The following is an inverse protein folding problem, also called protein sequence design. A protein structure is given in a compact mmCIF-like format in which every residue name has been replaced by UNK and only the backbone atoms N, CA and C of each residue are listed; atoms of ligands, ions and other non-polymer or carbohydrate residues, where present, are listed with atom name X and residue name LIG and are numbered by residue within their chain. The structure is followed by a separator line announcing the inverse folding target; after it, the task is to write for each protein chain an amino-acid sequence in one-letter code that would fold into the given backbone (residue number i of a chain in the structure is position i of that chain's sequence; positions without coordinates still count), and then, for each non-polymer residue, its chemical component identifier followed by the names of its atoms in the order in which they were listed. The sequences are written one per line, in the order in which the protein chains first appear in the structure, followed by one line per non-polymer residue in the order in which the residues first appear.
data_IF_501558543668
#
_entry.id   IF_501558543668
#
_cell.length_a   1.000
_cell.length_b   1.000
_cell.length_c   1.000
_cell.angle_alpha   90.00
_cell.angle_beta   90.00
_cell.angle_gamma   90.00
#
_symmetry.space_group_name_H-M   'P 1'
#
loop_
_entity.id
_entity.type
_entity.pdbx_description
1 polymer ?
#
# COMPACT_ATOMS: atom_id res chain seq x y z
N UNK A 1 -29.61 43.97 7.17
CA UNK A 1 -29.26 42.27 7.79
C UNK A 1 -30.23 41.49 6.53
N UNK A 2 -31.24 42.17 5.42
CA UNK A 2 -32.00 41.56 4.95
C UNK A 2 -31.38 41.19 3.27
N UNK A 3 -30.17 41.80 2.50
CA UNK A 3 -29.49 40.99 1.20
C UNK A 3 -29.08 39.98 1.61
N UNK A 4 -28.74 39.79 2.86
CA UNK A 4 -27.48 38.31 2.62
C UNK A 4 -28.08 37.12 2.82
N UNK A 5 -29.58 37.54 3.16
CA UNK A 5 -30.56 36.18 3.52
C UNK A 5 -31.30 35.55 1.98
N UNK A 6 -31.43 36.67 0.84
CA UNK A 6 -32.04 36.80 -0.64
C UNK A 6 -30.72 35.67 -1.17
N UNK A 7 -29.67 36.35 -1.40
CA UNK A 7 -28.54 35.33 -1.81
C UNK A 7 -28.65 33.91 -1.27
N UNK A 8 -28.54 33.46 -0.08
CA UNK A 8 -28.88 32.03 0.03
C UNK A 8 -29.44 31.43 -0.13
N UNK A 9 -30.79 31.85 -0.44
CA UNK A 9 -31.84 31.39 -1.19
C UNK A 9 -31.96 30.91 -2.85
N UNK A 10 -30.95 32.19 -3.45
CA UNK A 10 -30.90 31.69 -4.40
C UNK A 10 -30.04 30.96 -5.75
N UNK A 11 -28.60 30.55 -4.30
CA UNK A 11 -27.70 29.92 -4.77
C UNK A 11 -28.12 28.73 -3.92
N UNK A 12 -28.85 27.88 -2.95
CA UNK A 12 -29.57 26.56 -2.70
C UNK A 12 -30.10 26.23 -3.94
N UNK A 13 -31.14 26.76 -4.80
CA UNK A 13 -32.38 26.53 -5.88
C UNK A 13 -30.77 26.24 -7.17
N UNK A 14 -29.82 26.92 -7.46
CA UNK A 14 -28.77 26.83 -8.57
C UNK A 14 -28.66 25.26 -8.20
N UNK A 15 -27.66 25.42 -7.33
CA UNK A 15 -27.02 24.14 -6.46
C UNK A 15 -28.38 22.85 -6.58
N UNK A 16 -29.82 22.97 -6.79
CA UNK A 16 -30.59 21.52 -6.63
C UNK A 16 -30.77 21.22 -7.84
N UNK A 17 -30.51 22.38 -8.67
CA UNK A 17 -31.58 22.50 -10.60
C UNK A 17 -29.75 21.50 -11.01
N UNK A 18 -28.80 21.79 -10.42
CA UNK A 18 -27.28 21.34 -11.07
C UNK A 18 -27.67 19.62 -10.84
N UNK A 19 -27.90 19.36 -9.27
CA UNK A 19 -27.82 18.24 -9.36
C UNK A 19 -28.57 16.97 -9.66
N UNK A 20 -29.74 17.55 -9.89
CA UNK A 20 -31.10 16.95 -10.94
C UNK A 20 -30.98 16.96 -12.52
N UNK A 21 -30.75 18.23 -12.70
CA UNK A 21 -30.11 18.22 -14.42
C UNK A 21 -29.34 16.72 -14.37
N UNK A 22 -27.51 17.00 -13.51
CA UNK A 22 -26.76 15.73 -13.98
C UNK A 22 -27.02 14.53 -13.29
N UNK A 23 -27.85 14.17 -12.98
CA UNK A 23 -28.46 12.67 -12.50
C UNK A 23 -29.66 12.48 -13.62
N UNK A 24 -30.14 13.23 -13.91
CA UNK A 24 -30.89 13.14 -15.80
C UNK A 24 -29.94 12.95 -16.86
N UNK A 25 -29.12 13.80 -17.18
CA UNK A 25 -28.21 13.33 -17.84
C UNK A 25 -27.74 12.06 -18.07
N UNK A 26 -27.20 11.26 -16.99
CA UNK A 26 -26.36 10.06 -16.73
C UNK A 26 -27.24 8.86 -17.03
N UNK A 27 -28.92 9.10 -17.47
CA UNK A 27 -29.56 7.78 -17.37
C UNK A 27 -29.52 7.73 -18.84
N UNK A 28 -29.64 8.72 -19.82
CA UNK A 28 -30.15 9.51 -20.93
C UNK A 28 -28.79 8.59 -21.99
N UNK A 29 -27.48 8.44 -21.34
CA UNK A 29 -26.41 7.94 -22.48
C UNK A 29 -26.21 6.55 -21.96
N UNK A 30 -26.48 5.99 -20.90
CA UNK A 30 -26.52 4.27 -20.02
C UNK A 30 -26.72 3.46 -21.22
N UNK A 31 -28.01 3.13 -22.12
CA UNK A 31 -28.60 2.63 -22.79
C UNK A 31 -28.28 2.11 -23.99
N UNK A 32 -27.07 2.86 -24.63
CA UNK A 32 -26.57 2.61 -26.35
C UNK A 32 -25.49 2.23 -26.10
N UNK A 33 -24.76 1.16 -25.24
CA UNK A 33 -23.13 0.96 -24.77
C UNK A 33 -23.51 -0.27 -25.42
N UNK A 34 -22.51 -1.08 -26.44
CA UNK A 34 -22.37 -2.08 -26.58
C UNK A 34 -22.49 -3.19 -25.43
N UNK A 35 -23.46 -4.11 -25.72
CA UNK A 35 -23.29 -5.20 -24.83
C UNK A 35 -22.79 -6.48 -25.45
N UNK A 36 -22.04 -6.97 -24.67
CA UNK A 36 -21.61 -8.41 -25.17
C UNK A 36 -22.18 -9.63 -24.46
N UNK A 37 -22.27 -10.96 -24.62
CA UNK A 37 -23.05 -11.75 -24.21
C UNK A 37 -21.95 -13.05 -23.67
N UNK A 38 -21.57 -12.59 -22.49
CA UNK A 38 -20.68 -13.62 -22.06
C UNK A 38 -20.53 -14.90 -21.62
N UNK A 39 -19.88 -15.82 -22.41
CA UNK A 39 -20.36 -17.62 -21.26
C UNK A 39 -19.24 -17.87 -20.33
N UNK A 40 -18.47 -17.36 -20.95
CA UNK A 40 -16.93 -17.80 -19.99
C UNK A 40 -15.99 -16.87 -19.55
N UNK A 41 -15.60 -16.80 -18.80
CA UNK A 41 -14.49 -15.43 -18.42
C UNK A 41 -13.18 -16.52 -18.16
N UNK A 42 -12.15 -15.87 -18.58
CA UNK A 42 -10.32 -16.76 -18.28
C UNK A 42 -10.13 -15.56 -17.70
N UNK A 43 -9.35 -15.79 -16.04
CA UNK A 43 -8.71 -15.24 -15.74
C UNK A 43 -7.27 -15.45 -15.75
N UNK A 44 -6.34 -15.06 -16.63
CA UNK A 44 -4.74 -15.69 -16.77
C UNK A 44 -4.02 -15.15 -15.91
N UNK A 45 -3.93 -15.43 -14.90
CA UNK A 45 -3.12 -15.16 -13.63
C UNK A 45 -1.76 -16.10 -13.25
N UNK A 46 -1.36 -16.79 -14.27
CA UNK A 46 -0.41 -18.06 -13.53
C UNK A 46 -0.67 -19.09 -12.96
N UNK A 47 -1.81 -19.18 -12.52
CA UNK A 47 -2.50 -19.61 -11.16
C UNK A 47 -2.25 -18.91 -9.53
N UNK A 48 -2.33 -17.64 -9.68
CA UNK A 48 -1.80 -16.98 -8.15
C UNK A 48 -3.23 -16.92 -7.76
N UNK A 49 -4.68 -17.06 -8.00
CA UNK A 49 -5.84 -17.22 -7.09
C UNK A 49 -6.10 -18.13 -7.09
N UNK A 50 -6.54 -18.93 -6.22
CA UNK A 50 -7.29 -20.39 -6.07
C UNK A 50 -8.29 -20.70 -6.82
N UNK A 51 -8.23 -21.61 -7.47
CA UNK A 51 -9.99 -22.28 -7.88
C UNK A 51 -11.16 -21.32 -7.25
N UNK A 52 -11.44 -21.57 -5.76
CA UNK A 52 -12.37 -20.97 -4.86
C UNK A 52 -12.25 -19.48 -5.63
N UNK A 53 -11.46 -18.54 -5.14
CA UNK A 53 -11.22 -17.42 -5.45
C UNK A 53 -11.41 -16.63 -6.67
N UNK A 54 -11.26 -17.26 -7.55
CA UNK A 54 -11.67 -17.31 -9.61
C UNK A 54 -12.95 -17.45 -9.24
N UNK A 55 -13.68 -18.40 -9.14
CA UNK A 55 -15.01 -18.85 -9.41
C UNK A 55 -15.95 -17.81 -8.25
N UNK A 56 -15.40 -17.31 -7.30
CA UNK A 56 -16.18 -16.14 -6.84
C UNK A 56 -16.03 -15.40 -7.36
N UNK A 57 -15.26 -14.93 -8.10
CA UNK A 57 -15.76 -13.19 -8.96
C UNK A 57 -16.25 -13.89 -10.30
N UNK A 58 -15.93 -15.27 -10.91
CA UNK A 58 -16.48 -15.35 -12.09
C UNK A 58 -17.82 -15.63 -12.19
N UNK A 59 -17.96 -16.62 -11.80
CA UNK A 59 -19.85 -16.86 -11.33
C UNK A 59 -21.14 -16.15 -11.48
N UNK A 60 -20.69 -14.76 -10.54
CA UNK A 60 -22.00 -14.08 -10.82
C UNK A 60 -22.25 -13.39 -12.29
N UNK A 61 -21.37 -13.19 -12.89
CA UNK A 61 -21.29 -13.03 -13.96
C UNK A 61 -21.35 -13.69 -15.91
N UNK A 62 -21.32 -14.86 -15.44
CA UNK A 62 -21.55 -16.14 -16.33
C UNK A 62 -23.11 -15.82 -17.06
N UNK A 63 -23.65 -16.38 -18.39
CA UNK A 63 -24.35 -16.48 -18.77
C UNK A 63 -25.23 -14.42 -19.11
N UNK A 64 -24.93 -13.44 -18.43
CA UNK A 64 -25.15 -12.62 -18.55
C UNK A 64 -24.44 -11.44 -20.01
N UNK A 65 -25.43 -10.54 -20.26
CA UNK A 65 -24.83 -9.28 -21.27
C UNK A 65 -24.05 -8.58 -20.53
N UNK A 66 -23.04 -8.35 -20.79
CA UNK A 66 -21.66 -7.36 -19.81
C UNK A 66 -21.58 -6.05 -20.76
N UNK A 67 -22.01 -4.80 -20.22
CA UNK A 67 -21.82 -3.77 -21.00
C UNK A 67 -20.03 -3.60 -20.63
N UNK A 68 -19.27 -2.59 -20.92
CA UNK A 68 -18.03 -2.09 -20.44
C UNK A 68 -18.08 -1.58 -19.23
N UNK A 69 -18.73 -0.76 -18.44
CA UNK A 69 -19.47 -0.60 -17.29
C UNK A 69 -18.96 -2.04 -16.06
N UNK A 70 -19.77 -2.94 -16.37
CA UNK A 70 -19.68 -4.39 -15.76
C UNK A 70 -18.65 -5.11 -16.10
N UNK A 71 -17.81 -5.30 -17.11
CA UNK A 71 -16.74 -5.68 -17.42
C UNK A 71 -15.24 -4.94 -16.55
N UNK A 72 -15.63 -3.29 -16.53
CA UNK A 72 -14.47 -2.71 -15.95
C UNK A 72 -15.28 -3.06 -14.22
N UNK A 73 -16.38 -3.34 -13.58
CA UNK A 73 -16.80 -3.76 -12.11
C UNK A 73 -15.69 -5.22 -12.31
N UNK A 74 -15.99 -6.47 -12.79
CA UNK A 74 -14.95 -7.36 -13.26
C UNK A 74 -13.67 -6.94 -12.23
N UNK A 75 -12.91 -6.16 -13.16
CA UNK A 75 -11.56 -5.69 -13.04
C UNK A 75 -11.38 -5.21 -12.03
N UNK A 76 -11.82 -4.47 -11.30
CA UNK A 76 -12.03 -3.80 -10.27
C UNK A 76 -12.01 -4.87 -8.85
N UNK A 77 -13.30 -5.86 -8.58
CA UNK A 77 -12.99 -6.95 -8.43
C UNK A 77 -11.81 -8.02 -8.17
N UNK A 78 -11.37 -8.60 -9.49
CA UNK A 78 -9.84 -9.07 -9.25
C UNK A 78 -8.77 -8.40 -8.43
N UNK A 79 -9.02 -6.76 -9.10
CA UNK A 79 -8.06 -5.95 -7.94
C UNK A 79 -8.26 -5.94 -6.65
N UNK A 80 -9.02 -5.71 -6.48
CA UNK A 80 -9.42 -5.95 -4.78
C UNK A 80 -9.01 -7.11 -4.25
N UNK A 81 -9.12 -8.99 -4.65
CA UNK A 81 -8.77 -9.91 -4.29
C UNK A 81 -7.18 -9.29 -4.22
N UNK A 82 -6.36 -9.37 -5.36
CA UNK A 82 -5.20 -8.99 -5.54
C UNK A 82 -4.26 -7.84 -4.22
N UNK A 83 -5.37 -6.84 -3.92
CA UNK A 83 -4.94 -5.83 -2.98
C UNK A 83 -4.87 -6.48 -1.47
N UNK A 84 -5.62 -7.04 -1.17
CA UNK A 84 -6.29 -8.21 -0.04
C UNK A 84 -5.30 -9.00 0.13
N UNK A 85 -4.44 -9.80 -0.73
CA UNK A 85 -3.73 -10.55 -0.36
C UNK A 85 -2.72 -9.92 -0.22
N UNK A 86 -2.35 -8.18 -0.91
CA UNK A 86 -0.92 -7.67 -0.59
C UNK A 86 -0.22 -7.04 -1.86
N UNK A 87 -1.09 -7.26 -2.83
CA UNK A 87 -0.59 -7.15 -4.06
C UNK A 87 -0.83 -5.78 -4.73
N UNK A 88 -0.60 -4.59 -4.14
CA UNK A 88 -1.37 -3.43 -4.53
C UNK A 88 -1.32 -3.05 -6.17
N UNK A 89 -0.53 -3.43 -6.72
CA UNK A 89 0.35 -2.84 -8.01
C UNK A 89 -0.18 -3.44 -9.75
N UNK A 90 -0.92 -4.66 -8.94
CA UNK A 90 -1.81 -5.30 -10.50
C UNK A 90 -2.21 -4.85 -11.50
N UNK A 91 -1.93 -4.66 -12.43
CA UNK A 91 -2.73 -4.21 -13.42
C UNK A 91 -3.57 -5.71 -14.33
N UNK A 92 -4.52 -5.53 -14.77
CA UNK A 92 -5.68 -6.15 -15.24
C UNK A 92 -5.95 -5.92 -16.55
N UNK A 93 -5.71 -6.41 -17.65
CA UNK A 93 -5.94 -5.90 -18.92
C UNK A 93 -6.94 -6.92 -19.94
N UNK A 94 -7.35 -6.16 -21.10
CA UNK A 94 -8.06 -7.41 -22.34
C UNK A 94 -7.02 -7.19 -23.13
N UNK A 95 -6.64 -8.35 -23.76
CA UNK A 95 -5.57 -8.90 -24.66
C UNK A 95 -6.01 -8.00 -25.63
N UNK A 96 -5.39 -7.66 -26.56
CA UNK A 96 -5.87 -6.32 -27.91
C UNK A 96 -6.54 -7.41 -29.00
N UNK A 97 -5.99 -8.69 -29.02
CA UNK A 97 -6.86 -9.16 -30.01
C UNK A 97 -8.15 -10.42 -29.53
N UNK A 98 -8.91 -9.75 -28.64
CA UNK A 98 -9.88 -10.43 -28.14
C UNK A 98 -10.95 -10.11 -28.89
N UNK A 99 -11.89 -11.43 -29.24
CA UNK A 99 -13.13 -11.19 -30.05
C UNK A 99 -14.32 -11.70 -28.54
N UNK A 100 -14.95 -10.19 -28.44
CA UNK A 100 -15.93 -10.42 -27.25
C UNK A 100 -17.56 -11.66 -27.64
N UNK A 101 -17.46 -11.19 -28.91
CA UNK A 101 -18.71 -12.12 -29.86
C UNK A 101 -18.63 -13.31 -29.75
N UNK A 102 -17.44 -14.15 -29.15
CA UNK A 102 -16.98 -15.69 -28.87
C UNK A 102 -18.02 -15.87 -27.94
N UNK A 103 -18.48 -14.63 -26.83
CA UNK A 103 -18.65 -14.93 -25.64
C UNK A 103 -17.74 -15.14 -24.78
N UNK A 104 -16.17 -15.46 -24.83
CA UNK A 104 -15.47 -15.24 -24.21
C UNK A 104 -14.64 -14.01 -24.05
N UNK A 105 -14.57 -13.90 -22.46
CA UNK A 105 -13.97 -12.74 -21.55
C UNK A 105 -12.63 -13.29 -21.18
N UNK A 106 -11.39 -12.82 -21.44
CA UNK A 106 -9.85 -13.32 -21.18
C UNK A 106 -9.42 -11.81 -20.24
N UNK A 107 -9.16 -12.29 -19.08
CA UNK A 107 -8.56 -11.00 -18.49
C UNK A 107 -6.70 -11.52 -18.19
N UNK A 108 -6.11 -10.68 -18.76
CA UNK A 108 -5.03 -10.57 -18.51
C UNK A 108 -4.67 -10.20 -16.91
N UNK A 109 -3.59 -10.73 -16.02
CA UNK A 109 -3.39 -10.66 -15.00
C UNK A 109 -1.91 -10.07 -15.00
N UNK A 110 -1.84 -9.16 -14.35
CA UNK A 110 0.21 -8.81 -14.58
C UNK A 110 0.40 -8.12 -13.70
N UNK A 111 1.45 -8.64 -12.74
CA UNK A 111 1.78 -8.93 -11.14
C UNK A 111 2.41 -7.20 -11.57
N UNK A 112 2.89 -6.50 -10.61
CA UNK A 112 3.46 -5.25 -10.63
C UNK A 112 4.87 -5.74 -10.09
N UNK A 113 5.67 -5.66 -10.04
CA UNK A 113 7.61 -5.26 -9.50
C UNK A 113 7.78 -4.53 -8.87
N UNK A 114 8.73 -4.78 -7.97
CA UNK A 114 9.62 -3.23 -7.62
C UNK A 114 11.13 -3.37 -8.62
N UNK A 115 11.02 -2.49 -9.29
CA UNK A 115 12.45 -1.90 -9.93
C UNK A 115 13.60 -1.63 -9.27
N UNK A 116 13.20 -0.85 -8.23
CA UNK A 116 14.25 -0.11 -7.42
C UNK A 116 13.50 0.62 -5.86
N UNK A 117 14.45 0.56 -4.55
CA UNK A 117 14.25 0.92 -3.82
C UNK A 117 15.19 2.09 -3.55
N UNK A 118 14.87 3.17 -3.25
CA UNK A 118 15.50 4.67 -3.00
C UNK A 118 15.33 4.71 -1.55
N UNK A 119 16.13 5.63 -1.07
CA UNK A 119 16.06 6.54 0.01
C UNK A 119 16.69 7.53 0.39
N UNK A 120 16.08 8.98 0.70
CA UNK A 120 16.92 9.80 1.17
C UNK A 120 17.41 10.29 -0.43
N UNK A 121 18.96 10.64 -0.44
CA UNK A 121 19.87 11.37 -1.33
C UNK A 121 20.43 10.02 -1.95
N UNK A 122 19.73 8.86 -1.72
CA UNK A 122 20.81 7.80 -2.35
C UNK A 122 22.24 7.56 -2.26
N UNK A 123 22.45 7.92 -1.08
CA UNK A 123 24.34 7.92 -0.89
C UNK A 123 24.30 6.43 -0.81
N UNK A 124 26.12 6.13 -0.64
CA UNK A 124 26.26 4.76 -0.17
C UNK A 124 26.03 4.13 0.84
N UNK A 125 25.70 5.11 1.63
CA UNK A 125 25.55 4.58 3.16
C UNK A 125 23.81 3.89 3.17
N UNK A 126 23.13 4.94 2.42
CA UNK A 126 21.60 4.95 2.43
C UNK A 126 21.49 3.10 1.54
N UNK A 127 22.18 3.08 0.46
CA UNK A 127 22.04 2.12 0.23
C UNK A 127 22.48 0.94 0.49
N UNK A 128 23.29 1.14 1.69
CA UNK A 128 23.57 -0.23 2.56
C UNK A 128 22.64 -0.37 3.42
N UNK A 129 21.78 0.90 3.98
CA UNK A 129 21.00 0.49 4.68
C UNK A 129 19.77 -0.25 4.29
N UNK A 130 19.55 0.45 2.94
CA UNK A 130 18.42 -0.16 2.02
C UNK A 130 18.75 -1.97 2.14
N UNK A 131 19.62 -2.18 1.30
CA UNK A 131 20.40 -3.59 1.66
C UNK A 131 19.78 -4.58 2.27
N UNK A 132 20.16 -3.84 3.47
CA UNK A 132 19.53 -4.55 4.70
C UNK A 132 18.56 -4.47 5.22
N UNK A 133 17.82 -3.82 4.83
CA UNK A 133 16.37 -3.96 5.10
C UNK A 133 15.54 -4.28 4.38
N UNK A 134 16.04 -4.50 2.85
CA UNK A 134 15.30 -4.84 1.68
C UNK A 134 16.28 -6.08 1.30
N UNK A 135 16.11 -7.15 1.88
CA UNK A 135 17.24 -8.39 0.78
C UNK A 135 16.74 -8.76 0.52
N UNK A 136 16.86 -8.50 -1.36
CA UNK A 136 16.70 -9.41 -2.59
C UNK A 136 15.41 -9.14 -3.45
N UNK A 137 14.79 -8.05 -2.98
CA UNK A 137 13.42 -7.17 -3.08
C UNK A 137 13.20 -6.68 -4.61
N UNK A 138 14.59 -6.18 -4.97
CA UNK A 138 14.68 -5.67 -6.53
C UNK A 138 13.93 -6.85 -7.51
N UNK A 139 13.57 -6.27 -8.96
CA UNK A 139 12.54 -7.28 -9.73
C UNK A 139 11.76 -8.24 -9.14
N UNK A 140 11.58 -8.64 -8.05
CA UNK A 140 10.30 -9.28 -8.08
C UNK A 140 8.92 -8.82 -7.45
N UNK A 141 7.79 -9.04 -7.86
CA UNK A 141 6.55 -9.27 -7.46
C UNK A 141 6.13 -7.73 -6.45
N UNK A 142 5.49 -6.99 -6.27
CA UNK A 142 5.41 -5.79 -4.65
C UNK A 142 4.73 -6.61 -3.98
N UNK A 143 4.99 -7.07 -3.07
CA UNK A 143 4.13 -7.45 -1.93
C UNK A 143 4.22 -6.56 -1.04
N UNK A 144 3.29 -5.83 -0.16
CA UNK A 144 3.12 -5.13 0.39
C UNK A 144 3.69 -5.25 1.92
N UNK A 145 3.46 -6.72 2.20
CA UNK A 145 4.06 -6.85 3.45
C UNK A 145 5.21 -7.18 3.47
N UNK A 146 5.99 -7.70 2.59
CA UNK A 146 7.39 -7.38 2.71
C UNK A 146 7.69 -6.08 2.93
N UNK A 147 7.44 -5.14 2.25
CA UNK A 147 7.78 -3.85 2.14
C UNK A 147 7.79 -3.35 3.58
N UNK A 148 6.41 -3.50 4.37
CA UNK A 148 6.40 -3.21 5.60
C UNK A 148 7.46 -3.53 6.75
N UNK A 149 7.78 -4.71 6.52
CA UNK A 149 9.14 -5.65 7.30
C UNK A 149 10.10 -4.76 7.15
N UNK A 150 10.49 -4.58 6.44
CA UNK A 150 11.46 -3.45 6.14
C UNK A 150 11.66 -2.24 6.22
N UNK A 151 10.22 -1.84 6.36
CA UNK A 151 10.57 -0.30 7.10
C UNK A 151 10.31 -0.66 8.68
N UNK A 152 9.58 -1.67 9.21
CA UNK A 152 9.92 -1.66 10.61
C UNK A 152 11.12 -1.79 11.32
N UNK A 153 12.21 -2.47 10.28
CA UNK A 153 13.25 -2.88 10.10
C UNK A 153 14.27 -1.36 10.48
N UNK A 154 13.72 -0.15 9.53
CA UNK A 154 14.15 0.56 9.74
C UNK A 154 13.41 1.80 10.59
N UNK A 155 12.68 1.72 11.39
CA UNK A 155 11.79 2.10 12.38
C UNK A 155 12.28 1.42 13.67
N UNK A 156 12.69 0.57 13.92
CA UNK A 156 13.35 0.14 14.63
C UNK A 156 14.26 0.45 15.63
N UNK A 157 15.28 1.40 14.76
CA UNK A 157 16.26 2.51 15.13
C UNK A 157 14.99 4.07 15.37
N UNK A 158 15.42 4.22 17.46
CA UNK A 158 14.96 5.01 18.00
C UNK A 158 15.11 6.34 17.46
N UNK A 159 16.22 6.28 16.86
CA UNK A 159 16.92 7.83 15.86
C UNK A 159 16.25 7.68 14.85
N UNK A 160 15.42 6.76 14.51
CA UNK A 160 14.32 7.37 12.90
C UNK A 160 12.97 7.28 12.86
N UNK A 161 12.69 8.09 12.18
CA UNK A 161 11.37 7.99 11.61
C UNK A 161 11.59 7.73 10.19
N UNK A 162 10.60 6.45 9.37
CA UNK A 162 10.97 6.24 8.27
C UNK A 162 9.48 5.89 7.83
N UNK A 163 8.97 6.61 6.33
CA UNK A 163 8.11 6.01 5.55
C UNK A 163 8.40 5.79 4.31
N UNK A 164 7.29 5.13 3.73
CA UNK A 164 7.23 4.64 2.01
C UNK A 164 6.31 5.33 1.45
N UNK A 165 6.73 5.54 0.05
CA UNK A 165 5.66 5.43 -0.53
C UNK A 165 5.93 4.88 -1.89
N UNK A 166 4.61 4.28 -2.63
CA UNK A 166 4.94 3.56 -3.85
C UNK A 166 4.56 4.80 -5.41
N UNK A 167 5.86 4.52 -6.07
CA UNK A 167 5.76 6.08 -7.11
C UNK A 167 5.76 4.37 -8.14
N UNK A 168 4.84 4.73 -8.99
CA UNK A 168 5.15 4.54 -10.85
C UNK A 168 6.63 4.62 -11.20
N UNK A 169 7.05 3.10 -12.01
CA UNK A 169 8.12 3.32 -12.35
C UNK A 169 8.36 3.31 -13.49
N UNK A 170 9.69 3.47 -14.34
CA UNK A 170 9.72 3.69 -15.39
C UNK A 170 9.66 2.23 -16.66
N UNK A 171 9.61 0.94 -16.43
CA UNK A 171 8.89 0.13 -17.12
C UNK A 171 7.38 0.06 -16.90
N UNK A 172 6.68 -0.82 -18.05
CA UNK A 172 5.67 -1.22 -18.03
C UNK A 172 5.22 -2.41 -16.65
N UNK A 173 4.29 -1.64 -15.80
CA UNK A 173 3.94 -2.49 -14.61
C UNK A 173 5.11 -2.97 -13.38
N UNK A 174 6.31 -1.50 -13.56
CA UNK A 174 6.99 -1.39 -12.49
C UNK A 174 6.93 -0.31 -11.54
N UNK A 175 7.36 -0.33 -10.42
CA UNK A 175 7.16 0.82 -8.86
C UNK A 175 8.41 1.04 -8.35
N UNK A 176 8.64 2.81 -8.01
CA UNK A 176 9.78 2.46 -7.28
C UNK A 176 8.89 2.83 -5.99
N UNK A 177 10.05 2.26 -4.99
CA UNK A 177 9.77 2.49 -3.30
C UNK A 177 10.72 3.49 -3.00
N UNK A 178 10.04 4.79 -2.70
CA UNK A 178 10.89 6.08 -2.39
C UNK A 178 10.75 5.94 -0.77
N UNK A 179 11.58 5.45 0.20
CA UNK A 179 11.77 6.08 1.33
C UNK A 179 12.06 7.09 1.49
N UNK A 180 11.96 7.88 2.90
CA UNK A 180 12.10 9.38 3.43
C UNK A 180 11.88 8.82 5.00
N UNK A 181 13.29 9.52 5.61
CA UNK A 181 13.86 8.84 6.77
C UNK A 181 14.36 10.54 7.38
N UNK A 182 13.51 10.62 8.50
CA UNK A 182 13.89 11.61 9.53
C UNK A 182 14.94 11.38 10.88
N UNK A 183 15.94 11.32 10.74
CA UNK A 183 16.71 11.47 11.71
C UNK A 183 17.28 12.35 13.27
N UNK A 184 16.49 11.53 14.21
CA UNK A 184 17.05 11.87 15.86
C UNK A 184 18.33 12.11 16.38
N UNK A 185 18.44 12.33 17.34
CA UNK A 185 19.83 12.16 17.88
C UNK A 185 20.14 10.81 18.08
N UNK A 186 20.72 10.24 17.94
CA UNK A 186 21.19 8.92 18.07
C UNK A 186 22.13 8.22 19.74
N UNK A 187 22.00 9.39 19.99
CA UNK A 187 22.50 9.05 21.30
C UNK A 187 21.59 9.35 22.43
N UNK A 188 21.36 8.59 23.36
CA UNK A 188 20.45 8.75 24.21
C UNK A 188 20.96 7.99 25.90
N UNK A 189 20.59 8.17 26.47
CA UNK A 189 21.10 8.35 28.24
C UNK A 189 19.94 8.27 29.18
N UNK A 190 19.91 6.59 29.77
CA UNK A 190 18.68 6.69 30.55
C UNK A 190 19.39 6.68 32.04
N UNK A 191 18.83 6.80 33.10
CA UNK A 191 19.30 6.78 34.45
C UNK A 191 18.08 6.46 35.14
N UNK A 192 17.90 5.36 36.31
CA UNK A 192 17.36 5.15 37.22
C UNK A 192 17.22 4.58 38.24
N UNK A 193 16.52 4.41 39.34
CA UNK A 193 16.98 3.69 40.56
C UNK A 193 15.50 2.42 40.61
N UNK A 194 16.05 1.20 41.45
CA UNK A 194 14.64 0.39 41.99
C UNK A 194 15.74 -0.12 43.30
N UNK A 195 14.70 -0.86 44.07
CA UNK A 195 15.12 -1.88 44.77
C UNK A 195 15.26 -3.53 44.94
N UNK A 196 15.17 -3.91 43.29
CA UNK A 196 14.57 -5.10 42.41
C UNK A 196 15.53 -5.78 42.92
N UNK A 197 15.16 -7.44 43.40
CA UNK A 197 15.80 -8.82 43.99
C UNK A 197 16.24 -8.48 45.39
N UNK A 198 15.68 -8.04 46.24
CA UNK A 198 15.67 -7.90 48.00
C UNK A 198 14.86 -7.56 48.27
N UNK A 199 15.20 -8.83 49.82
CA UNK A 199 13.76 -9.54 50.47
C UNK A 199 12.51 -8.21 51.90
N UNK A 200 13.85 -7.35 51.96
CA UNK A 200 13.93 -6.16 52.65
C UNK A 200 13.36 -4.83 52.30
N UNK A 201 13.78 -4.07 51.05
CA UNK A 201 13.33 -3.28 50.19
C UNK A 201 14.26 -2.20 50.74
N UNK A 202 15.38 -2.50 51.38
CA UNK A 202 16.20 -0.90 52.00
C UNK A 202 17.42 -0.61 51.16
N UNK A 203 18.27 -1.70 49.97
CA UNK A 203 18.91 -1.36 49.28
C UNK A 203 18.52 -0.39 48.22
N UNK A 204 19.12 0.58 47.54
CA UNK A 204 18.76 1.06 46.49
C UNK A 204 20.16 1.34 45.36
N UNK A 205 19.53 0.36 44.24
CA UNK A 205 20.29 0.17 43.52
C UNK A 205 20.08 1.27 41.68
N UNK A 206 21.52 1.99 41.94
CA UNK A 206 21.76 3.28 40.80
C UNK A 206 22.15 2.94 39.18
N UNK A 207 20.65 2.77 38.56
CA UNK A 207 21.35 2.02 36.99
C UNK A 207 21.33 3.63 35.44
N UNK A 208 22.46 3.16 35.01
CA UNK A 208 22.58 4.32 33.95
C UNK A 208 22.84 3.41 33.14
N UNK A 209 22.41 3.85 31.85
CA UNK A 209 22.23 3.72 30.25
C UNK A 209 22.49 4.09 29.49
N UNK A 210 23.64 3.90 28.50
CA UNK A 210 24.07 5.12 27.04
C UNK A 210 23.58 4.20 26.15
N UNK A 211 22.39 4.56 25.24
CA UNK A 211 22.31 3.90 23.91
C UNK A 211 22.94 4.52 23.06
N UNK A 212 23.79 4.07 21.57
CA UNK A 212 23.95 4.46 20.54
C UNK A 212 23.70 3.75 19.49
N UNK A 213 22.36 4.87 18.70
CA UNK A 213 21.89 3.90 17.28
C UNK A 213 23.08 3.97 16.21
N UNK A 214 22.88 3.12 15.85
CA UNK A 214 23.40 2.93 14.33
C UNK A 214 24.58 2.75 13.99
N UNK A 215 25.43 2.72 15.22
CA UNK A 215 27.05 2.81 14.99
C UNK A 215 28.09 2.44 14.11
N UNK A 216 27.33 0.80 13.53
CA UNK A 216 27.83 -0.03 12.77
C UNK A 216 27.38 0.71 10.96
N UNK A 217 26.10 1.42 11.06
CA UNK A 217 25.77 2.07 9.56
C UNK A 217 25.18 0.48 9.64
N UNK A 218 24.37 -0.19 10.11
CA UNK A 218 23.95 -1.53 9.89
C UNK A 218 22.52 -1.68 10.67
N UNK A 219 21.90 -0.22 10.98
CA UNK A 219 20.52 -0.13 11.76
C UNK A 219 20.57 -1.22 12.88
N UNK A 220 21.54 -1.33 13.85
CA UNK A 220 22.08 -2.07 14.97
C UNK A 220 21.57 -0.87 16.19
N UNK A 221 21.75 -0.96 17.13
CA UNK A 221 21.54 -0.17 18.94
C UNK A 221 22.57 -0.56 19.33
N UNK A 222 23.67 0.32 19.81
CA UNK A 222 24.76 -0.40 21.24
C UNK A 222 24.59 0.32 22.58
N UNK A 223 24.09 -0.56 23.33
CA UNK A 223 23.90 -0.30 24.85
C UNK A 223 25.16 -0.42 26.02
N UNK A 224 25.34 0.32 26.60
CA UNK A 224 26.27 0.15 27.89
C UNK A 224 25.27 0.72 28.89
N UNK A 225 25.42 -0.04 29.74
CA UNK A 225 25.10 -0.28 31.39
C UNK A 225 25.85 -0.17 32.28
N UNK A 226 25.98 0.47 33.28
CA UNK A 226 26.64 0.41 34.60
C UNK A 226 25.27 0.43 35.92
N UNK A 227 25.45 -0.53 36.73
CA UNK A 227 24.71 -1.00 38.15
C UNK A 227 25.31 -0.59 39.41
N UNK A 228 24.89 0.24 40.11
CA UNK A 228 25.99 0.76 41.19
C UNK A 228 24.61 0.43 42.74
N UNK A 229 25.21 -0.51 43.17
CA UNK A 229 24.81 -0.79 44.71
C UNK A 229 24.70 -0.15 45.91
N UNK A 230 23.64 0.31 46.60
CA UNK A 230 24.60 1.42 47.94
C UNK A 230 23.15 0.71 48.86
#
# INVERSE_FOLDING_TARGET
MYFLKKIRFLLVHICLFSTIFFHSIRSVFADDLPTFYIRSIILDDDDFLSKKERSNIVTPHLNHYLSAEDINGIIQQVKSVYIQKGYPTVVVKIPLHQNLSSGMLTLQVIHGFIERIIMDKDTLKDRWQVFLAFPYMRKRFLHLKDLEQGIDQLNSLSSNTVSMCILPGRLPGSSIIQITRSVHSQFRVDTGTDNFGESNGSSIRWKSNLSIDNLFISNDTQDFRKVLNN
#
